data_IF_668168667129
#
_entry.id   IF_668168667129
#
_cell.length_a   1.000
_cell.length_b   1.000
_cell.length_c   1.000
_cell.angle_alpha   90.00
_cell.angle_beta   90.00
_cell.angle_gamma   90.00
#
_symmetry.space_group_name_H-M   'P 1'
#
loop_
_entity.id
_entity.type
_entity.pdbx_description
1 polymer ?
#
# COMPACT_ATOMS: atom_id res chain seq x y z
N UNK A 1 37.63 1.89 -3.03
CA UNK A 1 36.47 1.47 -2.17
C UNK A 1 35.39 2.58 -2.73
N UNK A 2 34.58 1.65 -3.34
CA UNK A 2 33.04 1.94 -4.26
C UNK A 2 32.51 2.50 -3.21
N UNK A 3 32.33 4.15 -3.24
CA UNK A 3 31.81 4.57 -2.33
C UNK A 3 30.09 4.55 -2.70
N UNK A 4 29.50 3.71 -2.78
CA UNK A 4 27.60 3.55 -2.72
C UNK A 4 26.85 4.50 -2.43
N UNK A 5 26.83 5.02 -3.16
CA UNK A 5 26.12 6.54 -2.62
C UNK A 5 24.97 6.06 -2.44
N UNK A 6 24.37 6.22 -0.91
CA UNK A 6 22.57 5.85 -0.60
C UNK A 6 22.17 6.66 -1.26
N UNK A 7 21.20 6.53 -2.42
CA UNK A 7 20.66 7.60 -3.14
C UNK A 7 19.10 7.81 -2.20
N UNK A 8 18.88 8.43 -1.32
CA UNK A 8 17.54 8.54 -0.47
C UNK A 8 16.61 8.93 -1.89
N UNK A 9 15.34 8.55 -1.54
CA UNK A 9 14.44 9.45 -2.53
C UNK A 9 14.52 10.76 -1.81
N UNK A 10 13.55 11.62 -3.08
CA UNK A 10 13.67 13.17 -2.95
C UNK A 10 11.99 13.17 -2.02
N UNK A 11 12.20 14.35 -1.33
CA UNK A 11 10.62 13.97 -0.53
C UNK A 11 9.69 15.15 -1.45
N UNK A 12 9.79 14.77 -2.56
CA UNK A 12 8.54 14.97 -3.91
C UNK A 12 7.98 13.58 -4.32
N UNK A 13 9.05 12.28 -4.08
CA UNK A 13 9.06 11.32 -4.89
C UNK A 13 8.18 10.36 -3.64
N UNK A 14 8.60 11.31 -2.55
CA UNK A 14 8.36 9.88 -0.89
C UNK A 14 6.36 10.67 -0.91
N UNK A 15 6.06 11.87 -0.83
CA UNK A 15 5.32 12.75 -1.32
C UNK A 15 3.96 11.95 -2.00
N UNK A 16 4.48 11.60 -3.49
CA UNK A 16 3.43 11.01 -4.07
C UNK A 16 2.96 9.53 -4.05
N UNK A 17 4.60 8.91 -3.49
CA UNK A 17 4.04 7.61 -3.08
C UNK A 17 3.14 7.51 -2.00
N UNK A 18 3.23 8.32 -1.12
CA UNK A 18 1.76 8.42 -0.24
C UNK A 18 0.75 8.45 -0.69
N UNK A 19 0.51 10.34 -1.47
CA UNK A 19 -0.66 10.35 -2.14
C UNK A 19 -1.11 8.90 -2.97
N UNK A 20 -0.60 8.00 -3.72
CA UNK A 20 -0.83 6.86 -4.76
C UNK A 20 -1.05 5.99 -3.92
N UNK A 21 -0.77 5.35 -2.48
CA UNK A 21 -1.01 4.86 -2.01
C UNK A 21 -2.24 5.42 -0.89
N UNK A 22 -2.83 6.39 -0.57
CA UNK A 22 -3.94 6.46 -0.30
C UNK A 22 -4.88 6.63 -1.00
N UNK A 23 -5.05 7.06 -2.57
CA UNK A 23 -5.87 7.24 -3.57
C UNK A 23 -5.95 5.77 -3.93
N UNK A 24 -5.05 4.62 -3.94
CA UNK A 24 -5.21 3.29 -4.07
C UNK A 24 -6.50 2.72 -3.31
N UNK A 25 -6.17 2.79 -1.88
CA UNK A 25 -6.91 2.31 -0.80
C UNK A 25 -8.32 2.69 -1.10
N UNK A 26 -8.31 4.30 -1.06
CA UNK A 26 -9.34 4.75 -1.23
C UNK A 26 -10.56 4.58 -2.21
N UNK A 27 -10.12 4.46 -3.61
CA UNK A 27 -10.38 3.79 -4.68
C UNK A 27 -11.23 2.24 -4.54
N UNK A 28 -10.56 1.58 -4.31
CA UNK A 28 -10.53 0.25 -3.75
C UNK A 28 -11.87 -0.15 -2.90
N UNK A 29 -11.99 0.69 -1.63
CA UNK A 29 -12.93 0.49 -0.61
C UNK A 29 -13.73 1.41 -1.14
N UNK A 30 -14.19 2.31 -2.41
CA UNK A 30 -15.33 3.07 -3.00
C UNK A 30 -15.85 1.75 -3.64
N UNK A 31 -14.96 1.38 -4.71
CA UNK A 31 -15.34 0.62 -5.76
C UNK A 31 -16.02 -0.92 -4.92
N UNK A 32 -15.78 -1.24 -3.86
CA UNK A 32 -15.97 -2.34 -2.79
C UNK A 32 -17.50 -1.92 -1.98
N UNK A 33 -17.19 -0.83 -1.54
CA UNK A 33 -18.89 -0.23 -1.33
C UNK A 33 -19.87 -0.37 -2.46
N UNK A 34 -18.96 0.15 -3.40
CA UNK A 34 -20.43 0.22 -4.51
C UNK A 34 -20.95 -1.48 -5.43
N UNK A 35 -20.03 -1.92 -5.04
CA UNK A 35 -20.31 -3.61 -5.82
C UNK A 35 -21.36 -4.22 -5.34
N UNK A 36 -22.44 -4.79 -6.22
CA UNK A 36 -23.62 -5.84 -5.86
C UNK A 36 -23.33 -7.07 -5.26
N UNK A 37 -22.27 -7.17 -4.40
CA UNK A 37 -21.99 -8.56 -4.09
C UNK A 37 -22.21 -8.94 -2.19
N UNK A 38 -22.33 -10.02 -2.08
CA UNK A 38 -22.58 -10.53 -0.86
C UNK A 38 -21.66 -9.48 0.03
N UNK A 39 -22.08 -9.83 1.53
CA UNK A 39 -21.52 -9.10 2.54
C UNK A 39 -20.40 -9.78 3.15
N UNK A 40 -20.26 -11.06 2.89
CA UNK A 40 -19.31 -12.45 3.20
C UNK A 40 -17.97 -12.18 2.29
N UNK A 41 -18.52 -11.94 0.95
CA UNK A 41 -17.46 -11.46 0.05
C UNK A 41 -16.62 -9.85 0.25
N UNK A 42 -17.62 -8.76 0.25
CA UNK A 42 -16.98 -8.16 0.70
C UNK A 42 -15.74 -8.08 2.15
N UNK A 43 -16.31 -8.56 3.14
CA UNK A 43 -15.43 -9.19 3.60
C UNK A 43 -13.74 -9.49 3.39
N UNK A 44 -14.02 -10.36 2.85
CA UNK A 44 -13.11 -11.13 2.22
C UNK A 44 -12.21 -10.39 1.30
N UNK A 45 -12.56 -9.48 0.43
CA UNK A 45 -11.77 -8.25 -0.53
C UNK A 45 -11.45 -7.51 0.98
N UNK A 46 -12.07 -7.01 1.24
CA UNK A 46 -11.45 -5.86 2.52
C UNK A 46 -10.13 -6.75 3.70
N UNK A 47 -10.25 -7.98 3.56
CA UNK A 47 -8.99 -8.42 4.42
C UNK A 47 -7.84 -8.87 3.44
N UNK A 48 -8.27 -8.84 2.33
CA UNK A 48 -6.80 -9.18 1.19
C UNK A 48 -6.41 -7.79 1.50
N UNK A 49 -7.21 -6.43 0.97
CA UNK A 49 -7.03 -5.52 1.21
C UNK A 49 -5.84 -4.65 2.25
N UNK A 50 -6.19 -5.49 3.73
CA UNK A 50 -5.54 -5.69 5.02
C UNK A 50 -3.91 -6.48 5.07
N UNK A 51 -3.98 -6.97 4.54
CA UNK A 51 -3.15 -8.29 4.53
C UNK A 51 -2.20 -7.54 3.24
N UNK A 52 -2.74 -6.57 2.22
CA UNK A 52 -1.42 -6.80 1.84
C UNK A 52 -0.58 -4.75 2.00
N UNK A 53 -1.25 -4.53 3.40
CA UNK A 53 -1.20 -3.08 3.62
C UNK A 53 0.10 -3.82 4.93
N UNK A 54 -0.35 -5.04 5.34
CA UNK A 54 0.56 -5.39 6.53
C UNK A 54 1.88 -6.29 6.09
N UNK A 55 1.50 -6.93 4.20
CA UNK A 55 3.09 -7.27 3.87
C UNK A 55 3.52 -5.66 3.22
N UNK A 56 3.23 -5.07 2.86
CA UNK A 56 3.86 -3.78 2.19
C UNK A 56 4.90 -3.38 3.49
N UNK A 57 4.37 -2.86 4.77
CA UNK A 57 5.29 -2.55 5.72
C UNK A 57 5.82 -3.66 6.26
N UNK A 58 5.58 -5.29 6.44
CA UNK A 58 6.64 -6.05 6.85
C UNK A 58 7.86 -6.72 5.80
N UNK A 59 7.40 -6.17 4.67
CA UNK A 59 8.88 -5.86 3.39
C UNK A 59 9.54 -4.61 3.99
N UNK A 60 8.87 -3.54 4.09
CA UNK A 60 9.89 -2.53 4.09
C UNK A 60 10.64 -2.17 5.26
N UNK A 61 9.93 -3.16 6.52
CA UNK A 61 11.01 -3.16 7.63
C UNK A 61 11.52 -4.46 7.48
N UNK A 62 11.50 -5.40 6.47
CA UNK A 62 12.91 -6.83 6.56
C UNK A 62 14.20 -6.07 5.98
N UNK A 63 13.47 -5.17 5.02
CA UNK A 63 14.37 -4.38 3.87
C UNK A 63 15.57 -3.52 4.28
N UNK A 64 14.55 -2.76 5.59
CA UNK A 64 15.62 -1.87 6.55
C UNK A 64 16.54 -2.28 8.02
N UNK A 65 16.00 -3.28 8.52
CA UNK A 65 16.72 -3.85 9.66
C UNK A 65 18.25 -4.88 8.57
#
# INVERSE_FOLDING_TARGET
MEQKQNAQPSPAFVGASWVALLIGITAFIIGLWNAEIELNEKGYYFTVLLFGLYAAISVQKAIRD
#
